data_IF_657793151832
#
_entry.id   IF_657793151832
#
_cell.length_a   1.000
_cell.length_b   1.000
_cell.length_c   1.000
_cell.angle_alpha   90.00
_cell.angle_beta   90.00
_cell.angle_gamma   90.00
#
_symmetry.space_group_name_H-M   'P 1'
#
loop_
_entity.id
_entity.type
_entity.pdbx_description
1 polymer ?
#
# COMPACT_ATOMS: atom_id res chain seq x y z
N UNK A 1 17.97 -7.60 -10.44
CA UNK A 1 16.98 -6.91 -10.28
C UNK A 1 17.40 -5.98 -8.99
N UNK A 2 17.54 -4.43 -8.91
CA UNK A 2 18.89 -3.92 -7.93
C UNK A 2 17.70 -3.62 -6.77
N UNK A 3 17.87 -3.34 -5.46
CA UNK A 3 16.93 -2.46 -4.59
C UNK A 3 16.12 -1.47 -5.44
N UNK A 4 16.63 -0.59 -5.83
CA UNK A 4 16.15 0.45 -6.49
C UNK A 4 14.78 -0.11 -7.33
N UNK A 5 15.19 -0.97 -7.96
CA UNK A 5 13.87 -1.64 -8.92
C UNK A 5 12.61 -2.08 -7.94
N UNK A 6 13.39 -2.33 -6.73
CA UNK A 6 12.26 -2.89 -5.73
C UNK A 6 11.43 -2.08 -5.03
N UNK A 7 12.07 -0.98 -4.49
CA UNK A 7 11.52 0.30 -3.59
C UNK A 7 10.34 0.59 -5.00
N UNK A 8 10.72 0.78 -6.20
CA UNK A 8 9.43 1.41 -7.30
C UNK A 8 8.65 0.41 -7.47
N UNK A 9 8.93 -1.14 -7.12
CA UNK A 9 7.82 -1.71 -7.51
C UNK A 9 6.79 -1.93 -6.12
N UNK A 10 7.47 -1.81 -5.22
CA UNK A 10 6.67 -1.57 -3.81
C UNK A 10 5.60 -0.33 -4.11
N UNK A 11 6.45 0.70 -4.05
CA UNK A 11 5.56 1.79 -3.96
C UNK A 11 4.69 2.30 -5.52
N UNK A 12 4.55 1.44 -5.90
CA UNK A 12 3.64 1.01 -7.39
C UNK A 12 2.47 0.65 -7.05
N UNK A 13 2.80 -0.57 -6.10
CA UNK A 13 1.99 -1.62 -5.73
C UNK A 13 1.16 -1.11 -4.68
N UNK A 14 1.57 0.08 -3.77
CA UNK A 14 1.13 0.31 -2.75
C UNK A 14 0.04 1.66 -3.19
N UNK A 15 0.36 2.70 -4.11
CA UNK A 15 -0.29 3.13 -4.86
C UNK A 15 -1.87 2.08 -5.52
N UNK A 16 -1.30 0.98 -5.96
CA UNK A 16 -2.49 0.33 -6.68
C UNK A 16 -3.43 -0.34 -5.62
N UNK A 17 -3.07 -0.10 -3.98
CA UNK A 17 -3.95 -0.68 -3.02
C UNK A 17 -4.42 0.28 -2.48
N UNK A 18 -4.25 1.81 -2.03
CA UNK A 18 -4.94 2.78 -2.05
C UNK A 18 -5.93 2.92 -2.80
N UNK A 19 -5.64 3.01 -4.18
CA UNK A 19 -6.50 3.55 -5.28
C UNK A 19 -7.76 2.24 -5.36
N UNK A 20 -7.36 0.95 -4.65
CA UNK A 20 -8.52 0.01 -5.09
C UNK A 20 -9.37 0.41 -3.25
N UNK A 21 -8.76 0.68 -2.14
CA UNK A 21 -9.25 1.16 -1.16
C UNK A 21 -10.00 2.27 -1.23
N UNK A 22 -10.12 3.11 -2.26
CA UNK A 22 -10.49 4.37 -2.02
C UNK A 22 -11.96 3.99 -3.52
N UNK A 23 -11.67 3.07 -4.25
CA UNK A 23 -12.50 2.37 -5.28
C UNK A 23 -14.05 1.84 -4.69
N UNK A 24 -13.52 1.22 -3.62
CA UNK A 24 -14.61 0.46 -2.63
C UNK A 24 -15.57 1.23 -1.59
N UNK A 25 -15.14 2.67 -1.30
CA UNK A 25 -15.77 4.02 -0.60
C UNK A 25 -17.20 3.86 -1.33
N UNK A 26 -16.69 4.36 -2.31
CA UNK A 26 -18.16 4.48 -3.58
C UNK A 26 -19.31 3.65 -2.86
N UNK A 27 -18.73 2.09 -3.81
CA UNK A 27 -19.51 1.27 -3.35
C UNK A 27 -20.50 1.28 -2.05
N UNK A 28 -19.36 0.85 -0.85
CA UNK A 28 -19.65 0.99 0.53
C UNK A 28 -20.83 2.08 0.31
N UNK A 29 -20.62 3.69 0.24
CA UNK A 29 -22.11 4.60 0.43
C UNK A 29 -23.05 3.99 0.28
N UNK A 30 -23.13 4.11 -1.48
CA UNK A 30 -23.87 3.25 -2.12
C UNK A 30 -25.04 2.04 -1.29
N UNK A 31 -24.32 1.47 -1.03
CA UNK A 31 -24.58 0.01 -0.35
C UNK A 31 -25.06 0.33 1.51
N UNK A 32 -25.14 1.54 1.84
CA UNK A 32 -25.00 1.99 2.89
C UNK A 32 -26.53 2.97 3.19
N UNK A 33 -26.70 3.64 1.70
CA UNK A 33 -28.08 4.22 1.57
C UNK A 33 -29.45 3.68 0.82
N UNK A 34 -29.15 2.13 0.58
CA UNK A 34 -29.88 1.21 -0.14
C UNK A 34 -31.34 1.16 1.09
N UNK A 35 -32.24 1.74 0.67
CA UNK A 35 -33.73 1.21 1.20
C UNK A 35 -34.20 0.02 1.39
N UNK A 36 -33.45 -0.81 2.20
CA UNK A 36 -34.42 -2.15 1.44
C UNK A 36 -35.95 -2.48 1.83
N UNK A 37 -36.63 -1.28 2.61
CA UNK A 37 -37.95 -1.07 3.26
C UNK A 37 -38.78 -1.24 2.09
N UNK A 38 -38.30 -0.20 1.10
CA UNK A 38 -38.97 -0.01 0.09
C UNK A 38 -39.52 -1.15 -1.04
N UNK A 39 -38.88 -2.12 -0.83
CA UNK A 39 -39.03 -3.15 -1.46
C UNK A 39 -40.25 -3.96 -1.02
N UNK A 40 -41.18 -4.09 -0.04
CA UNK A 40 -42.35 -4.27 0.98
C UNK A 40 -41.78 -5.19 1.43
N UNK A 41 -43.24 -5.92 2.23
CA UNK A 41 -42.71 -7.03 3.78
C UNK A 41 -42.12 -7.98 3.16
N UNK A 42 -42.34 -8.40 1.78
CA UNK A 42 -41.99 -10.19 1.45
C UNK A 42 -40.41 -9.85 1.15
N UNK A 43 -39.90 -8.85 0.43
CA UNK A 43 -38.79 -9.21 -0.28
C UNK A 43 -37.74 -8.02 0.91
N UNK A 44 -38.16 -6.96 1.33
CA UNK A 44 -37.80 -5.93 2.14
C UNK A 44 -36.32 -6.90 3.45
N UNK A 45 -36.96 -7.60 4.47
CA UNK A 45 -36.17 -8.51 5.14
C UNK A 45 -34.92 -9.28 4.53
N UNK A 46 -35.26 -9.61 3.11
CA UNK A 46 -34.16 -10.43 2.89
C UNK A 46 -33.53 -9.58 1.73
N UNK A 47 -33.42 -8.59 1.20
CA UNK A 47 -32.71 -7.44 0.87
C UNK A 47 -31.96 -6.92 1.84
N UNK A 48 -32.43 -6.28 2.97
CA UNK A 48 -31.73 -5.80 4.10
C UNK A 48 -30.84 -6.52 4.62
N UNK A 49 -30.62 -8.28 4.86
CA UNK A 49 -29.82 -9.36 4.87
C UNK A 49 -28.88 -9.54 3.85
N UNK A 50 -29.08 -9.30 3.07
CA UNK A 50 -28.54 -9.41 1.64
C UNK A 50 -27.28 -8.02 1.39
N UNK A 51 -27.71 -6.74 1.76
CA UNK A 51 -27.45 -5.53 1.78
C UNK A 51 -26.30 -5.59 2.86
N UNK A 52 -26.74 -5.50 3.74
CA UNK A 52 -25.49 -6.06 5.35
C UNK A 52 -24.57 -7.10 5.03
N UNK A 53 -24.79 -7.72 4.53
CA UNK A 53 -23.29 -9.15 4.17
C UNK A 53 -22.82 -8.54 3.01
N UNK A 54 -23.07 -7.51 2.04
CA UNK A 54 -22.41 -7.40 0.64
C UNK A 54 -21.58 -6.26 1.85
N UNK A 55 -22.30 -4.91 2.61
CA UNK A 55 -21.54 -4.08 3.13
C UNK A 55 -20.48 -4.35 4.03
N UNK A 56 -20.60 -5.01 4.57
CA UNK A 56 -19.44 -6.08 5.73
C UNK A 56 -18.35 -6.66 4.95
N UNK A 57 -18.80 -7.32 3.37
CA UNK A 57 -17.73 -7.75 2.61
C UNK A 57 -16.57 -7.04 2.15
N UNK A 58 -17.60 -5.44 1.82
CA UNK A 58 -16.62 -4.79 1.12
C UNK A 58 -16.01 -4.02 1.73
N UNK A 59 -16.74 -3.66 3.18
CA UNK A 59 -15.40 -2.92 4.12
C UNK A 59 -14.40 -3.83 4.67
N UNK A 60 -14.61 -4.97 4.71
CA UNK A 60 -13.99 -6.24 4.53
C UNK A 60 -12.25 -5.95 3.97
N UNK A 61 -12.91 -5.83 2.32
CA UNK A 61 -11.72 -6.12 1.08
C UNK A 61 -10.83 -4.47 1.48
N UNK A 62 -11.85 -3.71 1.57
CA UNK A 62 -11.77 -2.17 1.74
C UNK A 62 -10.70 -1.81 2.54
N UNK A 63 -10.63 -2.73 4.49
CA UNK A 63 -9.72 -2.77 5.07
C UNK A 63 -8.44 -3.82 4.50
N UNK A 64 -8.61 -4.59 3.90
CA UNK A 64 -7.45 -5.41 3.54
C UNK A 64 -6.82 -4.59 2.65
N UNK A 65 -7.24 -4.11 1.42
CA UNK A 65 -6.09 -3.25 0.40
C UNK A 65 -5.76 -2.01 1.56
N UNK A 66 -6.11 -1.44 2.37
CA UNK A 66 -5.41 -0.35 3.34
C UNK A 66 -4.10 -0.85 3.84
N UNK A 67 -4.48 -1.88 4.40
CA UNK A 67 -3.68 -2.55 5.56
C UNK A 67 -2.28 -3.49 3.96
N UNK A 68 -2.43 -3.52 3.26
CA UNK A 68 -1.17 -3.98 2.05
C UNK A 68 -0.80 -2.99 1.67
N UNK A 69 -1.69 -1.33 1.72
CA UNK A 69 -0.35 -0.25 1.36
C UNK A 69 0.34 -0.38 2.17
N UNK A 70 -0.14 -0.12 3.93
CA UNK A 70 0.16 0.31 5.00
C UNK A 70 2.03 -0.74 5.22
N UNK A 71 1.36 -1.71 4.94
CA UNK A 71 2.68 -3.01 4.91
C UNK A 71 3.45 -2.99 3.72
N UNK A 72 3.18 -2.04 3.06
CA UNK A 72 4.38 -2.10 1.99
C UNK A 72 4.87 -0.67 2.24
N UNK A 73 4.53 0.03 2.95
CA UNK A 73 5.31 1.14 2.72
C UNK A 73 5.82 0.97 3.85
N UNK A 74 5.70 -0.03 4.96
CA UNK A 74 6.89 0.05 6.36
C UNK A 74 8.02 -1.05 5.95
N UNK A 75 7.97 -2.10 4.84
CA UNK A 75 8.41 -2.51 4.11
C UNK A 75 9.64 -1.90 2.84
N UNK A 76 9.28 -0.99 2.66
CA UNK A 76 10.07 -0.06 1.89
C UNK A 76 10.66 1.22 2.92
N UNK A 77 10.12 1.30 3.86
CA UNK A 77 11.33 2.00 5.26
C UNK A 77 12.44 0.99 5.47
N UNK A 78 12.12 -0.36 5.61
CA UNK A 78 12.72 -1.20 6.52
C UNK A 78 13.74 -1.25 5.51
N UNK A 79 13.86 -1.43 3.98
CA UNK A 79 14.95 -1.79 2.90
C UNK A 79 15.25 -0.40 2.98
N UNK A 80 14.72 0.85 3.08
CA UNK A 80 15.87 1.75 2.71
C UNK A 80 16.54 2.29 4.53
N UNK A 81 16.40 1.94 5.38
CA UNK A 81 17.23 1.93 6.57
C UNK A 81 18.31 0.84 6.91
N UNK A 82 17.78 -0.16 6.28
CA UNK A 82 18.73 -1.44 6.10
C UNK A 82 20.00 -0.87 5.25
N UNK A 83 19.94 -0.49 3.83
CA UNK A 83 20.56 0.12 3.05
C UNK A 83 21.51 1.35 3.66
N UNK A 84 20.80 2.01 4.03
CA UNK A 84 21.78 3.02 5.68
C UNK A 84 22.54 2.79 5.97
N UNK A 85 22.30 1.92 7.02
CA UNK A 85 23.10 0.98 7.84
C UNK A 85 24.32 0.29 6.88
N UNK A 86 23.84 -0.27 6.07
CA UNK A 86 25.04 -0.62 5.37
C UNK A 86 25.67 -0.08 4.42
N UNK A 87 25.33 1.29 3.50
CA UNK A 87 26.52 2.54 3.19
C UNK A 87 26.82 2.89 4.66
N UNK A 88 26.79 3.36 6.11
CA UNK A 88 27.45 3.93 7.03
C UNK A 88 28.16 2.71 7.20
N UNK A 89 28.08 1.68 7.84
CA UNK A 89 28.57 0.51 7.42
C UNK A 89 30.32 0.39 6.55
N UNK A 90 30.01 0.36 5.37
CA UNK A 90 30.58 0.79 4.23
C UNK A 90 31.87 2.01 4.44
N UNK A 91 31.00 2.85 4.69
CA UNK A 91 31.86 3.85 4.77
C UNK A 91 33.23 4.40 6.26
N UNK A 92 32.72 3.64 7.32
CA UNK A 92 32.88 3.13 8.67
C UNK A 92 34.41 2.46 8.44
N UNK A 93 34.22 1.97 7.55
CA UNK A 93 35.48 0.84 6.99
C UNK A 93 36.15 1.39 5.46
N UNK A 94 35.87 2.27 5.38
CA UNK A 94 36.79 3.37 4.18
C UNK A 94 37.86 3.94 5.10
N UNK A 95 39.31 4.50 4.68
CA UNK A 95 39.94 5.39 5.47
C UNK A 95 39.10 6.44 5.09
N UNK A 96 39.48 7.27 6.31
CA UNK A 96 38.68 8.69 6.93
C UNK A 96 38.73 9.75 5.86
N UNK A 97 40.06 9.72 4.88
CA UNK A 97 39.78 10.52 3.55
C UNK A 97 38.30 10.44 2.90
N UNK A 98 38.09 9.48 2.76
CA UNK A 98 37.35 8.57 1.56
C UNK A 98 36.00 8.75 2.10
N UNK A 99 35.05 8.71 3.42
CA UNK A 99 34.53 8.25 3.99
C UNK A 99 33.10 9.07 3.38
N UNK A 100 33.40 10.61 2.67
CA UNK A 100 32.41 10.66 1.97
C UNK A 100 32.34 10.48 0.70
N UNK A 101 32.98 9.59 -0.14
CA UNK A 101 32.80 9.09 -0.77
C UNK A 101 31.15 8.23 -1.39
N UNK A 102 30.35 9.14 -2.58
CA UNK A 102 29.11 8.62 -2.70
C UNK A 102 29.66 7.36 -3.37
N UNK A 103 28.63 5.94 -3.17
CA UNK A 103 28.40 4.89 -3.73
C UNK A 103 28.23 5.24 -5.69
N UNK A 104 28.74 5.41 -6.94
CA UNK A 104 28.00 5.24 -8.20
C UNK A 104 27.78 6.84 -8.30
N UNK A 105 29.06 7.64 -8.49
CA UNK A 105 28.90 8.49 -9.71
C UNK A 105 29.46 7.66 -11.33
N UNK A 106 27.91 7.66 -11.70
CA UNK A 106 28.67 6.83 -13.03
C UNK A 106 28.84 8.40 -13.86
N UNK A 107 29.83 8.82 -14.09
CA UNK A 107 30.63 10.14 -14.63
C UNK A 107 31.06 9.37 -16.02
N UNK A 108 31.12 9.49 -16.99
CA UNK A 108 31.65 8.99 -18.44
C UNK A 108 33.30 9.93 -18.47
N UNK A 109 34.28 9.01 -18.39
CA UNK A 109 35.65 9.55 -18.13
C UNK A 109 36.37 9.26 -19.91
N UNK A 110 37.26 10.12 -20.26
CA UNK A 110 37.01 11.21 -21.34
C UNK A 110 37.40 10.25 -22.91
#
# INVERSE_FOLDING_TARGET
>A
MTIRMWTEAMTRAQVAWDDQAEALHGPLRNLAQAEAELLGSRVGPVAATFLATWETRVDGLRRAAAAHADALAGAAYDIHSADAETVQGVQDLLMWADRDAQPFSYGPTP
#
